data_IF_207313780842
#
_entry.id   IF_207313780842
#
_cell.length_a   1.000
_cell.length_b   1.000
_cell.length_c   1.000
_cell.angle_alpha   90.00
_cell.angle_beta   90.00
_cell.angle_gamma   90.00
#
_symmetry.space_group_name_H-M   'P 1'
#
loop_
_entity.id
_entity.type
_entity.pdbx_description
1 polymer ?
#
# COMPACT_ATOMS: atom_id res chain seq x y z
N UNK A 1 -23.14 4.34 -28.05
CA UNK A 1 -22.57 3.48 -27.20
C UNK A 1 -23.59 2.36 -26.71
N UNK A 2 -23.65 1.53 -26.80
CA UNK A 2 -23.92 -0.04 -26.34
C UNK A 2 -24.34 -0.42 -24.72
N UNK A 3 -25.80 -0.58 -24.93
CA UNK A 3 -26.24 -0.31 -23.53
C UNK A 3 -25.12 -1.10 -22.55
N UNK A 4 -24.48 -2.35 -22.40
CA UNK A 4 -23.64 -2.67 -21.99
C UNK A 4 -22.37 -1.55 -21.18
N UNK A 5 -21.97 -1.02 -22.44
CA UNK A 5 -20.67 0.05 -22.27
C UNK A 5 -21.50 0.83 -21.00
N UNK A 6 -22.53 1.34 -20.60
CA UNK A 6 -23.35 2.44 -20.17
C UNK A 6 -23.22 1.41 -18.41
N UNK A 7 -23.62 0.10 -18.33
CA UNK A 7 -23.84 -0.52 -17.39
C UNK A 7 -22.35 -0.65 -16.47
N UNK A 8 -21.49 -0.78 -17.49
CA UNK A 8 -20.45 -1.10 -16.85
C UNK A 8 -19.56 -0.03 -16.33
N UNK A 9 -19.69 1.73 -17.36
CA UNK A 9 -19.54 2.75 -16.53
C UNK A 9 -20.01 2.90 -15.30
N UNK A 10 -21.74 2.90 -15.53
CA UNK A 10 -21.96 3.33 -14.28
C UNK A 10 -21.68 2.25 -13.10
N UNK A 11 -21.48 1.08 -13.14
CA UNK A 11 -21.00 0.48 -11.84
C UNK A 11 -19.78 0.93 -11.54
N UNK A 12 -18.80 1.07 -12.71
CA UNK A 12 -17.28 1.45 -12.18
C UNK A 12 -17.26 3.28 -11.75
N UNK A 13 -18.22 3.92 -12.10
CA UNK A 13 -18.45 4.90 -10.92
C UNK A 13 -18.65 5.09 -9.56
N UNK A 14 -19.86 4.25 -9.39
CA UNK A 14 -20.62 3.97 -8.12
C UNK A 14 -19.11 2.97 -7.45
N UNK A 15 -18.58 2.14 -7.82
CA UNK A 15 -17.36 1.85 -7.12
C UNK A 15 -16.32 2.79 -6.62
N UNK A 16 -16.43 3.83 -7.72
CA UNK A 16 -15.08 4.85 -7.20
C UNK A 16 -15.66 5.92 -6.70
N UNK A 17 -16.82 5.65 -6.27
CA UNK A 17 -17.32 6.97 -5.13
C UNK A 17 -17.56 6.20 -4.07
N UNK A 18 -17.63 4.94 -3.69
CA UNK A 18 -17.61 4.20 -2.48
C UNK A 18 -15.70 4.18 -2.13
N UNK A 19 -14.90 3.96 -3.07
CA UNK A 19 -13.35 3.99 -2.56
C UNK A 19 -12.97 5.64 -2.13
N UNK A 20 -13.67 6.44 -2.45
CA UNK A 20 -13.47 8.08 -2.44
C UNK A 20 -13.97 8.38 -1.08
N UNK A 21 -15.14 7.63 -1.04
CA UNK A 21 -16.16 7.99 0.22
C UNK A 21 -15.17 6.94 1.37
N UNK A 22 -14.46 6.06 1.23
CA UNK A 22 -13.98 5.50 2.49
C UNK A 22 -12.47 6.37 2.64
N UNK A 23 -11.95 6.37 1.53
CA UNK A 23 -10.65 7.74 1.90
C UNK A 23 -10.64 8.52 2.77
N UNK A 24 -11.94 9.23 2.45
CA UNK A 24 -12.38 10.50 3.28
C UNK A 24 -12.50 10.20 4.98
N UNK A 25 -12.86 9.03 5.62
CA UNK A 25 -13.17 8.48 6.45
C UNK A 25 -11.25 8.72 7.37
N UNK A 26 -11.56 8.56 8.69
CA UNK A 26 -10.80 8.63 9.23
C UNK A 26 -10.03 7.47 9.20
N UNK A 27 -8.38 7.23 9.23
CA UNK A 27 -7.92 6.41 9.15
C UNK A 27 -8.15 4.71 9.95
N UNK A 28 -8.26 4.62 10.77
CA UNK A 28 -8.56 3.48 11.69
C UNK A 28 -9.76 3.14 11.08
N UNK A 29 -10.89 3.68 10.12
CA UNK A 29 -12.23 3.46 10.29
C UNK A 29 -11.94 2.95 8.29
N UNK A 30 -11.08 3.37 7.84
CA UNK A 30 -10.72 3.32 6.35
C UNK A 30 -10.31 1.23 6.20
N UNK A 31 -11.76 0.67 5.35
CA UNK A 31 -11.74 -0.11 5.13
C UNK A 31 -10.42 -0.66 3.78
N UNK A 32 -10.38 -0.02 3.03
CA UNK A 32 -8.93 0.03 2.11
C UNK A 32 -7.73 -0.31 3.07
N UNK A 33 -7.90 0.54 4.34
CA UNK A 33 -6.58 0.34 4.58
C UNK A 33 -6.12 -0.91 5.47
N UNK A 34 -7.49 -1.34 6.25
CA UNK A 34 -7.33 -2.62 6.59
C UNK A 34 -7.25 -3.78 5.67
N UNK A 35 -7.80 -3.73 4.44
CA UNK A 35 -7.26 -4.60 3.62
C UNK A 35 -5.98 -4.37 2.72
N UNK A 36 -6.00 -3.30 2.74
CA UNK A 36 -4.08 -3.49 2.20
C UNK A 36 -3.39 -3.59 3.34
N UNK A 37 -3.29 -3.76 4.27
CA UNK A 37 -2.72 -4.09 5.62
C UNK A 37 -2.77 -5.70 5.96
N UNK A 38 -3.53 -6.14 5.66
CA UNK A 38 -4.17 -7.36 5.65
C UNK A 38 -3.27 -7.83 4.29
N UNK A 39 -3.39 -7.90 3.31
CA UNK A 39 -2.69 -7.83 1.72
C UNK A 39 -0.66 -7.75 1.72
N UNK A 40 -0.52 -6.82 2.45
CA UNK A 40 1.20 -6.73 3.03
C UNK A 40 1.30 -7.88 4.09
N UNK A 41 0.50 -8.49 4.96
CA UNK A 41 0.75 -9.87 5.93
C UNK A 41 0.64 -10.69 5.27
N UNK A 42 -0.02 -10.99 4.32
CA UNK A 42 -0.02 -12.09 3.42
C UNK A 42 1.21 -12.13 2.46
N UNK A 43 1.46 -10.78 2.19
CA UNK A 43 2.77 -10.96 1.28
C UNK A 43 3.90 -11.09 2.05
N UNK A 44 4.01 -10.67 3.21
CA UNK A 44 4.74 -10.96 4.45
C UNK A 44 5.00 -12.57 5.09
N UNK A 45 3.53 -13.49 4.97
CA UNK A 45 3.55 -14.27 5.33
C UNK A 45 4.47 -15.64 4.12
N UNK A 46 3.93 -15.47 2.95
CA UNK A 46 3.98 -16.06 1.86
C UNK A 46 4.78 -15.50 0.45
N UNK A 47 4.54 -14.60 0.45
CA UNK A 47 5.45 -14.09 -0.79
C UNK A 47 6.91 -13.90 -0.79
N UNK A 48 7.15 -12.99 0.81
CA UNK A 48 8.43 -12.92 0.80
C UNK A 48 9.73 -13.99 1.23
N UNK A 49 8.86 -15.14 1.53
CA UNK A 49 10.00 -16.34 1.58
C UNK A 49 10.35 -16.91 0.06
N UNK A 50 9.35 -16.91 -0.64
CA UNK A 50 9.54 -17.24 -1.89
C UNK A 50 10.82 -16.56 -2.58
N UNK A 51 10.68 -15.10 -2.35
CA UNK A 51 11.47 -14.31 -3.04
C UNK A 51 12.77 -13.44 -2.28
N UNK A 52 13.12 -14.55 -1.20
CA UNK A 52 13.60 -14.32 -0.13
C UNK A 52 15.33 -14.42 -0.78
N UNK A 53 16.22 -13.90 -1.21
CA UNK A 53 17.60 -13.97 -1.90
C UNK A 53 17.58 -13.59 -3.39
N UNK A 54 16.18 -12.80 -3.94
CA UNK A 54 16.16 -12.22 -4.97
C UNK A 54 15.59 -10.97 -5.10
N UNK A 55 14.50 -10.12 -3.83
CA UNK A 55 14.43 -8.78 -3.74
C UNK A 55 15.17 -8.98 -1.99
N UNK A 56 16.36 -7.87 -2.09
CA UNK A 56 16.81 -7.83 -0.72
C UNK A 56 16.39 -6.18 -0.21
N UNK A 57 15.03 -5.69 1.03
CA UNK A 57 15.01 -4.59 1.32
C UNK A 57 16.33 -4.04 2.14
N UNK A 58 17.36 -2.48 1.54
CA UNK A 58 18.17 -1.94 1.74
C UNK A 58 17.28 -1.26 3.49
N UNK A 59 16.34 -0.84 3.34
CA UNK A 59 15.79 -0.27 5.02
C UNK A 59 15.80 -1.46 6.04
N UNK A 60 15.80 -0.55 7.17
CA UNK A 60 15.48 -1.01 8.81
C UNK A 60 14.47 -0.47 9.36
N UNK A 61 13.26 -0.50 9.56
CA UNK A 61 12.23 -1.72 9.85
C UNK A 61 12.43 -1.81 7.64
N UNK A 62 11.54 -2.80 6.81
CA UNK A 62 11.49 -2.79 5.68
C UNK A 62 10.54 -1.99 4.83
N UNK A 63 10.44 -1.64 3.93
CA UNK A 63 9.85 -0.98 2.72
C UNK A 63 8.36 -1.60 3.06
N UNK A 64 7.76 -3.11 3.18
CA UNK A 64 6.96 -3.60 3.77
C UNK A 64 5.73 -2.83 4.48
N UNK A 65 7.21 -2.98 6.38
CA UNK A 65 6.54 -2.93 7.70
C UNK A 65 6.69 -1.27 7.34
N UNK A 66 7.09 -0.45 6.71
CA UNK A 66 6.93 1.22 6.72
C UNK A 66 5.90 1.19 6.14
N UNK A 67 5.54 0.05 4.86
CA UNK A 67 3.96 0.65 4.50
C UNK A 67 3.05 0.91 5.34
N UNK A 68 2.69 -0.51 6.10
CA UNK A 68 2.10 -0.36 7.29
C UNK A 68 1.98 0.37 8.22
N UNK A 69 2.92 1.10 8.90
CA UNK A 69 3.38 2.44 9.42
C UNK A 69 2.48 3.38 8.83
N UNK A 70 2.63 3.84 7.22
CA UNK A 70 2.22 4.65 6.87
C UNK A 70 0.61 4.29 6.56
N UNK A 71 0.05 3.31 6.31
CA UNK A 71 -1.01 3.64 5.92
C UNK A 71 -1.99 3.44 7.29
N UNK A 72 -1.20 2.78 8.19
CA UNK A 72 -2.19 2.72 9.44
C UNK A 72 -2.19 4.23 10.17
N UNK A 73 -1.16 5.09 9.55
CA UNK A 73 -1.02 6.40 10.50
C UNK A 73 -1.77 7.82 9.36
N UNK A 74 -1.77 7.25 8.31
CA UNK A 74 -2.08 8.29 7.25
C UNK A 74 -3.31 8.25 6.63
N UNK A 75 -3.98 7.05 6.69
CA UNK A 75 -4.48 6.19 5.86
C UNK A 75 -4.45 5.99 4.58
N UNK A 76 -4.73 4.69 3.80
CA UNK A 76 -4.51 4.60 2.71
C UNK A 76 -4.05 5.42 1.34
N UNK A 77 -4.72 7.07 1.27
CA UNK A 77 -4.45 7.66 0.36
C UNK A 77 -2.88 8.67 0.36
N UNK A 78 -2.48 8.65 1.30
CA UNK A 78 -1.23 9.27 1.73
C UNK A 78 -0.30 8.21 2.78
N UNK A 79 -0.44 7.33 2.60
CA UNK A 79 0.33 6.20 3.23
C UNK A 79 1.17 5.37 2.07
N UNK A 80 -0.28 5.06 0.33
CA UNK A 80 0.38 4.58 -0.31
C UNK A 80 1.27 5.66 -1.22
N UNK A 81 1.25 7.07 -0.90
CA UNK A 81 1.95 7.94 -1.72
C UNK A 81 3.95 7.80 -0.71
N UNK A 82 3.50 8.00 0.63
CA UNK A 82 4.92 7.72 1.36
C UNK A 82 5.38 6.68 1.20
N UNK A 83 4.91 5.04 1.07
CA UNK A 83 5.10 3.83 0.57
C UNK A 83 5.70 3.86 -1.18
N UNK A 84 5.17 5.15 -1.83
CA UNK A 84 5.65 4.32 -3.17
C UNK A 84 6.82 5.22 -2.82
N UNK A 85 7.28 6.38 -2.74
CA UNK A 85 8.13 7.17 -2.54
C UNK A 85 9.70 6.23 -1.69
N UNK A 86 9.00 5.55 -0.71
CA UNK A 86 10.11 4.48 -0.28
C UNK A 86 10.50 3.48 -0.83
N UNK A 87 9.73 2.80 -1.48
CA UNK A 87 10.46 1.79 -2.57
C UNK A 87 11.10 2.32 -3.53
N UNK A 88 10.88 3.62 -3.72
CA UNK A 88 11.58 3.94 -5.37
C UNK A 88 13.29 4.81 -4.97
N UNK A 89 12.95 4.63 -3.49
CA UNK A 89 14.73 5.20 -2.70
C UNK A 89 14.94 3.68 -2.62
N UNK A 90 14.38 3.19 -2.48
CA UNK A 90 14.89 1.43 -1.88
C UNK A 90 15.62 1.16 -2.99
N UNK A 91 17.05 1.31 -3.50
CA UNK A 91 17.88 1.21 -4.54
C UNK A 91 18.80 0.57 -4.36
N UNK A 92 19.77 0.23 -5.73
CA UNK A 92 21.20 0.59 -4.80
C UNK A 92 21.86 1.35 -4.28
N UNK A 93 22.06 2.49 -4.45
CA UNK A 93 22.67 3.44 -3.66
C UNK A 93 22.39 3.48 -2.20
N UNK A 94 20.90 2.78 -1.85
CA UNK A 94 21.01 2.80 -0.46
C UNK A 94 22.22 2.07 0.20
N UNK A 95 22.72 1.92 1.32
CA UNK A 95 23.55 1.29 1.63
C UNK A 95 22.36 -0.22 2.25
N UNK A 96 22.69 -1.54 2.44
CA UNK A 96 21.93 -2.31 3.25
C UNK A 96 22.00 -2.51 4.62
N UNK A 97 21.09 -2.39 5.09
CA UNK A 97 20.57 -2.21 6.94
C UNK A 97 20.27 -0.79 7.13
N UNK A 98 19.99 0.27 6.36
CA UNK A 98 20.17 1.91 6.13
C UNK A 98 19.07 1.98 7.53
N UNK A 99 19.20 2.48 8.71
CA UNK A 99 17.91 2.50 9.70
C UNK A 99 17.36 4.06 9.27
N UNK A 100 16.37 4.23 9.58
CA UNK A 100 15.22 4.91 9.71
C UNK A 100 14.30 5.06 10.64
N UNK A 101 14.24 6.19 10.97
CA UNK A 101 12.89 6.61 11.86
C UNK A 101 11.61 6.24 11.68
N UNK A 102 10.82 5.62 12.35
CA UNK A 102 9.79 5.30 12.27
C UNK A 102 9.16 6.91 11.78
N UNK A 103 7.51 6.77 11.54
CA UNK A 103 6.90 8.42 11.21
C UNK A 103 6.23 8.54 12.04
#
# INVERSE_FOLDING_TARGET
MSVWKKRVLAGAAFVALLLIADTLRSPEKQATASIYIGSVHLYQSYGRPMLEGVVACRYRPTCSDYSIEAVERFGIARGLYLTVIRVYSCDESVPMGTVNEPI
#
